data_IF_438724382338
#
_entry.id   IF_438724382338
#
_cell.length_a   1.000
_cell.length_b   1.000
_cell.length_c   1.000
_cell.angle_alpha   90.00
_cell.angle_beta   90.00
_cell.angle_gamma   90.00
#
_symmetry.space_group_name_H-M   'P 1'
#
loop_
_entity.id
_entity.type
_entity.pdbx_description
1 polymer ?
#
# COMPACT_ATOMS: atom_id res chain seq x y z
N UNK A 1 23.38 -0.22 -5.04
CA UNK A 1 22.39 1.04 -5.10
C UNK A 1 21.99 1.62 -3.89
N UNK A 2 22.20 2.57 -3.84
CA UNK A 2 21.83 3.55 -2.71
C UNK A 2 20.32 4.46 -2.41
N UNK A 3 19.28 3.64 -2.86
CA UNK A 3 17.94 4.70 -3.30
C UNK A 3 17.95 5.52 -1.81
N UNK A 4 18.34 5.27 -0.58
CA UNK A 4 18.16 6.44 0.20
C UNK A 4 18.92 7.51 -0.09
N UNK A 5 19.84 7.46 -0.42
CA UNK A 5 20.98 9.06 -0.82
C UNK A 5 20.39 9.56 -2.03
N UNK A 6 19.92 8.80 -2.83
CA UNK A 6 18.77 9.38 -4.09
C UNK A 6 17.62 9.81 -3.88
N UNK A 7 16.68 9.29 -2.69
CA UNK A 7 15.31 9.70 -2.18
C UNK A 7 15.51 11.05 -2.03
N UNK A 8 16.09 11.66 -1.38
CA UNK A 8 15.91 13.68 -0.89
C UNK A 8 16.35 14.29 -2.51
N UNK A 9 16.61 13.65 -3.47
CA UNK A 9 17.07 14.40 -5.01
C UNK A 9 15.94 14.12 -5.84
N UNK A 10 15.64 13.21 -5.54
CA UNK A 10 14.31 12.67 -6.03
C UNK A 10 12.89 13.32 -6.52
N UNK A 11 12.48 13.78 -7.62
CA UNK A 11 11.48 14.49 -7.60
C UNK A 11 10.18 13.72 -6.89
N UNK A 12 9.06 14.86 -6.45
CA UNK A 12 7.96 14.09 -5.61
C UNK A 12 6.82 13.20 -6.30
N UNK A 13 6.53 13.07 -7.81
CA UNK A 13 6.79 12.28 -8.66
C UNK A 13 7.07 11.05 -8.53
N UNK A 14 8.40 11.14 -8.76
CA UNK A 14 8.69 9.88 -8.57
C UNK A 14 9.21 9.28 -7.57
N UNK A 15 8.86 10.03 -6.44
CA UNK A 15 9.24 9.52 -4.75
C UNK A 15 7.41 8.67 -4.35
N UNK A 16 6.71 9.62 -5.31
CA UNK A 16 4.93 8.90 -5.00
C UNK A 16 4.70 7.25 -5.86
N UNK A 17 5.63 7.51 -7.43
CA UNK A 17 5.93 6.39 -7.66
C UNK A 17 6.31 5.03 -7.00
N UNK A 18 6.78 5.32 -6.41
CA UNK A 18 7.76 4.43 -5.44
C UNK A 18 6.50 3.60 -4.26
N UNK A 19 6.11 4.83 -4.03
CA UNK A 19 5.13 4.63 -2.60
C UNK A 19 4.13 4.01 -3.22
N UNK A 20 3.58 4.07 -4.39
CA UNK A 20 2.41 3.79 -5.15
C UNK A 20 2.70 2.12 -5.43
N UNK A 21 3.82 1.84 -5.71
CA UNK A 21 4.42 0.74 -6.38
C UNK A 21 5.22 -0.11 -5.05
N UNK A 22 5.24 -0.13 -4.42
CA UNK A 22 6.20 -0.27 -3.09
C UNK A 22 7.04 -1.86 -3.52
N UNK A 23 6.01 -3.13 -4.17
CA UNK A 23 6.09 -4.13 -4.48
C UNK A 23 7.42 -4.77 -5.81
N UNK A 24 6.97 -3.29 -6.80
CA UNK A 24 7.99 -3.77 -7.98
C UNK A 24 9.78 -3.62 -7.78
N UNK A 25 10.39 -4.65 -7.94
CA UNK A 25 11.71 -4.60 -8.08
C UNK A 25 12.72 -4.25 -9.20
N UNK A 26 11.47 -4.06 -10.52
CA UNK A 26 11.85 -3.83 -11.68
C UNK A 26 11.51 -2.43 -12.00
N UNK A 27 12.35 -1.33 -12.14
CA UNK A 27 12.07 -0.01 -12.20
C UNK A 27 11.90 0.36 -13.73
N UNK A 28 10.55 0.72 -14.38
CA UNK A 28 10.74 1.21 -15.48
C UNK A 28 11.93 2.31 -15.82
N UNK A 29 12.04 2.17 -17.33
CA UNK A 29 13.11 3.42 -18.06
C UNK A 29 12.53 4.88 -17.66
N UNK A 30 10.98 5.13 -17.33
CA UNK A 30 10.65 6.49 -17.13
C UNK A 30 11.32 6.77 -15.85
N UNK A 31 10.92 5.90 -15.03
CA UNK A 31 11.50 6.55 -13.52
C UNK A 31 13.24 6.25 -13.26
N UNK A 32 13.53 5.11 -14.07
CA UNK A 32 15.07 4.77 -14.19
C UNK A 32 16.18 5.98 -14.76
N UNK A 33 15.49 6.86 -15.79
CA UNK A 33 15.76 7.89 -16.12
C UNK A 33 16.02 9.13 -15.35
N UNK A 34 14.81 9.22 -14.55
CA UNK A 34 14.57 10.04 -13.06
C UNK A 34 16.00 9.73 -11.91
N UNK A 35 15.78 8.20 -11.59
CA UNK A 35 16.79 8.34 -11.13
C UNK A 35 18.15 8.25 -11.36
N UNK A 36 18.80 8.18 -12.88
CA UNK A 36 20.24 8.15 -13.16
C UNK A 36 20.02 10.07 -13.41
N UNK A 37 19.28 11.05 -13.22
CA UNK A 37 19.24 12.60 -13.12
C UNK A 37 19.80 12.93 -11.33
N UNK A 38 19.11 12.06 -10.98
CA UNK A 38 19.18 12.16 -9.38
C UNK A 38 20.51 11.44 -8.74
N UNK A 39 21.09 10.78 -9.45
CA UNK A 39 22.16 10.45 -9.26
C UNK A 39 23.21 10.68 -10.26
N UNK A 40 24.48 10.93 -9.51
CA UNK A 40 25.88 11.79 -10.17
C UNK A 40 26.54 10.91 -10.94
N UNK A 41 26.47 9.57 -10.66
CA UNK A 41 26.74 8.42 -10.75
C UNK A 41 26.01 7.49 -12.22
N UNK A 42 26.54 6.98 -13.01
CA UNK A 42 25.38 6.19 -14.17
C UNK A 42 24.83 4.93 -12.88
N UNK A 43 23.75 4.78 -12.87
CA UNK A 43 23.15 3.81 -12.13
C UNK A 43 23.08 2.17 -13.15
N UNK A 44 23.45 1.05 -12.96
CA UNK A 44 23.38 -0.09 -13.50
C UNK A 44 22.03 -0.48 -14.22
N UNK A 45 22.17 -0.29 -15.11
CA UNK A 45 20.66 -0.30 -16.10
C UNK A 45 20.64 -1.65 -16.59
N UNK A 46 19.83 -2.51 -16.77
CA UNK A 46 19.60 -3.77 -17.63
C UNK A 46 19.58 -3.43 -19.18
N UNK A 47 19.67 -4.01 -20.11
CA UNK A 47 19.68 -3.39 -21.99
C UNK A 47 18.30 -3.09 -22.13
N UNK A 48 17.26 -3.20 -21.33
CA UNK A 48 16.04 -2.32 -21.89
C UNK A 48 15.86 -1.08 -20.93
N UNK A 49 17.01 -0.24 -20.60
CA UNK A 49 17.20 0.82 -20.03
C UNK A 49 16.35 0.54 -18.50
N UNK A 50 16.08 -0.27 -17.81
CA UNK A 50 15.44 -0.75 -16.28
C UNK A 50 16.65 -0.89 -15.10
N UNK A 51 16.12 -0.15 -14.12
CA UNK A 51 16.92 -0.47 -12.80
C UNK A 51 16.56 -1.58 -12.28
N UNK A 52 17.30 -2.51 -10.92
CA UNK A 52 16.65 -3.48 -10.81
C UNK A 52 17.40 -3.21 -9.35
N UNK A 53 15.84 -2.79 -7.95
CA UNK A 53 16.41 -2.79 -7.29
C UNK A 53 16.97 -3.61 -6.09
N UNK A 54 17.46 -3.53 -5.30
CA UNK A 54 17.99 -4.59 -4.57
C UNK A 54 16.91 -4.74 -3.54
N UNK A 55 17.39 -5.65 -2.44
CA UNK A 55 16.36 -5.83 -1.37
C UNK A 55 16.32 -4.93 -0.14
N UNK A 56 17.52 -4.46 -0.25
CA UNK A 56 17.55 -3.59 0.69
C UNK A 56 16.48 -1.90 0.45
N UNK A 57 17.26 -1.74 -0.88
CA UNK A 57 16.60 -0.44 -1.54
C UNK A 57 14.77 -0.57 -1.40
N UNK A 58 14.12 -1.83 -1.43
CA UNK A 58 12.72 -2.20 -1.67
C UNK A 58 12.02 -2.08 -0.01
N UNK A 59 13.01 -2.57 0.65
CA UNK A 59 12.55 -2.39 2.34
C UNK A 59 12.24 -0.75 2.99
N UNK A 60 13.41 0.15 2.27
CA UNK A 60 13.35 1.39 2.39
C UNK A 60 12.30 2.12 1.75
N UNK A 61 12.12 1.44 0.64
CA UNK A 61 10.95 2.20 -0.21
C UNK A 61 9.67 1.78 0.73
N UNK A 62 9.54 0.49 1.22
CA UNK A 62 8.26 -0.10 1.91
C UNK A 62 8.20 0.86 3.41
N UNK A 63 9.76 1.11 4.11
CA UNK A 63 9.72 1.89 5.26
C UNK A 63 9.06 3.02 4.83
N UNK A 64 9.31 3.87 4.10
CA UNK A 64 8.90 5.51 3.83
C UNK A 64 7.60 5.49 3.08
N UNK A 65 7.02 4.26 2.78
CA UNK A 65 5.68 4.42 2.51
C UNK A 65 4.88 3.79 3.43
N UNK A 66 5.02 3.26 4.16
CA UNK A 66 4.61 2.77 5.46
C UNK A 66 4.40 4.13 6.96
N UNK A 67 5.54 5.29 6.56
CA UNK A 67 6.00 5.94 7.40
C UNK A 67 4.96 7.26 6.56
N UNK A 68 4.98 7.49 5.68
CA UNK A 68 3.84 8.33 4.82
C UNK A 68 2.39 8.11 4.92
N UNK A 69 2.15 6.76 5.29
CA UNK A 69 1.13 6.42 5.40
C UNK A 69 0.38 6.63 6.75
N UNK A 70 1.54 6.35 7.77
CA UNK A 70 1.38 6.67 9.44
C UNK A 70 1.19 8.22 9.43
N UNK A 71 1.89 9.08 8.65
CA UNK A 71 1.45 10.42 8.79
C UNK A 71 0.24 10.84 8.26
N UNK A 72 -0.01 10.51 7.28
CA UNK A 72 -1.48 10.44 6.58
C UNK A 72 -2.56 9.49 7.37
N UNK A 73 -2.45 8.98 8.72
CA UNK A 73 -2.66 7.97 8.85
C UNK A 73 -2.99 7.62 10.45
N UNK A 74 -4.05 8.76 10.98
CA UNK A 74 -5.00 8.83 11.91
C UNK A 74 -6.32 8.52 10.72
N UNK A 75 -6.70 7.88 9.87
CA UNK A 75 -7.70 7.77 9.25
C UNK A 75 -7.73 6.22 9.17
N UNK A 76 -8.46 5.90 10.20
CA UNK A 76 -9.24 4.23 10.11
C UNK A 76 -8.97 3.81 9.27
N UNK A 77 -8.31 2.20 8.70
CA UNK A 77 -8.60 1.32 8.53
C UNK A 77 -8.96 -0.31 9.26
N UNK A 78 -8.76 0.09 10.21
CA UNK A 78 -9.29 -0.81 11.67
C UNK A 78 -10.75 -0.38 12.22
N UNK A 79 -11.26 0.37 11.53
CA UNK A 79 -12.64 0.33 12.29
C UNK A 79 -13.87 0.27 11.59
N UNK A 80 -13.46 -0.77 10.56
CA UNK A 80 -14.68 -1.71 9.48
C UNK A 80 -15.20 -2.81 9.83
N UNK A 81 -14.28 -3.89 11.10
CA UNK A 81 -15.02 -4.92 11.96
C UNK A 81 -15.75 -4.67 12.88
N UNK A 82 -16.78 -4.08 12.74
CA UNK A 82 -18.17 -3.57 13.68
C UNK A 82 -18.27 -5.61 13.35
N UNK A 83 -18.27 -6.49 15.14
CA UNK A 83 -19.11 -7.25 15.19
C UNK A 83 -20.34 -7.08 14.71
N UNK A 84 -20.70 -7.59 13.92
CA UNK A 84 -22.26 -7.59 13.72
C UNK A 84 -23.08 -8.08 15.17
N UNK A 85 -24.08 -7.08 15.83
CA UNK A 85 -24.45 -7.17 17.23
C UNK A 85 -25.85 -8.21 17.01
N UNK A 86 -25.80 -9.22 16.32
CA UNK A 86 -26.86 -10.05 15.91
C UNK A 86 -26.85 -10.75 17.48
N UNK A 87 -27.94 -9.78 18.60
CA UNK A 87 -28.24 -10.31 19.63
C UNK A 87 -29.24 -9.39 20.02
N UNK A 88 -30.26 -9.38 18.79
CA UNK A 88 -31.80 -8.53 19.18
C UNK A 88 -32.15 -10.27 19.45
N UNK A 89 -32.28 -10.66 20.65
CA UNK A 89 -33.05 -11.76 21.16
C UNK A 89 -34.50 -11.39 20.31
N UNK A 90 -34.67 -12.42 19.58
CA UNK A 90 -35.96 -12.65 19.03
C UNK A 90 -37.05 -13.02 20.14
N UNK A 91 -37.80 -12.80 20.60
CA UNK A 91 -38.78 -13.75 21.40
C UNK A 91 -39.17 -14.94 20.64
N UNK A 92 -39.17 -16.48 20.84
CA UNK A 92 -40.17 -17.20 19.95
C UNK A 92 -41.33 -16.71 20.83
N UNK A 93 -41.98 -16.81 19.77
CA UNK A 93 -43.59 -17.37 20.14
C UNK A 93 -43.95 -18.42 19.34
N UNK A 94 -44.16 -19.53 20.27
CA UNK A 94 -44.56 -20.54 19.95
C UNK A 94 -45.79 -20.69 19.38
N UNK A 95 -46.09 -21.13 18.01
CA UNK A 95 -47.25 -21.23 17.36
C UNK A 95 -47.97 -22.83 18.04
N UNK A 96 -49.08 -22.65 18.53
CA UNK A 96 -49.70 -23.92 18.53
C UNK A 96 -50.89 -23.34 18.37
N UNK A 97 -51.77 -24.20 17.28
CA UNK A 97 -52.87 -24.32 16.70
C UNK A 97 -54.10 -23.03 16.73
N UNK A 98 -54.32 -22.92 15.33
CA UNK A 98 -55.34 -22.40 14.96
C UNK A 98 -56.56 -23.81 15.29
N UNK A 99 -57.91 -23.92 14.63
CA UNK A 99 -58.82 -22.92 14.45
C UNK A 99 -59.82 -22.22 15.24
N UNK A 100 -60.94 -21.89 14.79
CA UNK A 100 -62.34 -21.46 15.56
C UNK A 100 -63.40 -22.23 14.87
N UNK A 101 -64.04 -22.71 15.89
CA UNK A 101 -65.40 -23.04 14.53
C UNK A 101 -66.80 -22.58 15.57
N UNK A 102 -67.71 -21.93 14.81
CA UNK A 102 -68.75 -21.21 16.04
C UNK A 102 -69.77 -22.79 16.14
#
# INVERSE_FOLDING_TARGET
MEIRSLWTRLDPETRQWFMDHTGTAIVPRTISAALCRAAEQPLPQDPHGQIRLTAEDMVFIRNQAHSAFAAHGTKRFFDAVQPEDHRHGIPWRYSTGAPPRS
#
